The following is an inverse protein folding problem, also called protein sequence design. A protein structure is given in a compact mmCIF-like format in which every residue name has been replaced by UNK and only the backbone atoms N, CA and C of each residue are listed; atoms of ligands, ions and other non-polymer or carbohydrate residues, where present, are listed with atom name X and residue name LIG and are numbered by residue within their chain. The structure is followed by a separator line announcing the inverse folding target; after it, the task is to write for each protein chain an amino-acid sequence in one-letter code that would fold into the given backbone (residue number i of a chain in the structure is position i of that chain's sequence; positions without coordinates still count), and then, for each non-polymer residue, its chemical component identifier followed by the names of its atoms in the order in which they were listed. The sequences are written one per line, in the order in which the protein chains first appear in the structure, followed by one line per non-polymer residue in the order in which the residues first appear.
data_IF_122050664887
#
_entry.id   IF_122050664887
#
_cell.length_a   1.000
_cell.length_b   1.000
_cell.length_c   1.000
_cell.angle_alpha   90.00
_cell.angle_beta   90.00
_cell.angle_gamma   90.00
#
_symmetry.space_group_name_H-M   'P 1'
#
loop_
_entity.id
_entity.type
_entity.pdbx_description
1 polymer ?
#
# COMPACT_ATOMS: atom_id res chain seq x y z
N UNK A 1 -20.10 14.52 4.87
CA UNK A 1 -19.99 13.69 6.06
C UNK A 1 -19.90 12.69 6.01
N UNK A 2 -18.74 11.99 7.02
CA UNK A 2 -18.70 10.68 7.00
C UNK A 2 -19.44 9.77 7.86
N UNK A 3 -19.73 7.71 6.64
CA UNK A 3 -20.08 7.35 7.68
C UNK A 3 -19.24 6.18 8.82
N UNK A 4 -19.65 6.58 9.60
CA UNK A 4 -18.71 5.39 10.73
C UNK A 4 -19.21 4.29 10.74
N UNK A 5 -18.35 3.53 10.17
CA UNK A 5 -18.54 1.69 9.17
C UNK A 5 -17.03 1.69 9.73
N UNK A 6 -17.02 0.17 10.89
CA UNK A 6 -15.71 0.04 11.25
C UNK A 6 -15.31 -1.47 10.07
N UNK A 7 -14.22 -1.91 9.81
CA UNK A 7 -13.55 -2.89 8.92
C UNK A 7 -14.49 -4.25 8.99
N UNK A 8 -14.40 -5.05 8.33
CA UNK A 8 -15.17 -6.57 8.44
C UNK A 8 -14.09 -7.16 9.04
N UNK A 9 -13.21 -7.13 9.37
CA UNK A 9 -12.27 -7.91 10.03
C UNK A 9 -12.13 -8.00 11.49
N UNK A 10 -13.19 -6.51 11.97
CA UNK A 10 -12.67 -6.67 13.60
C UNK A 10 -14.27 -7.50 14.17
N UNK A 11 -15.00 -7.66 13.66
CA UNK A 11 -16.37 -8.72 14.75
C UNK A 11 -17.09 -9.38 13.54
N UNK A 12 -17.96 -10.54 13.89
CA UNK A 12 -18.47 -11.36 12.99
C UNK A 12 -19.84 -11.24 12.80
N UNK A 13 -20.29 -9.64 13.73
CA UNK A 13 -21.93 -9.47 13.44
C UNK A 13 -22.42 -8.64 12.22
N UNK A 14 -22.74 -9.43 11.55
CA UNK A 14 -23.61 -8.02 10.53
C UNK A 14 -24.48 -7.10 11.23
N UNK A 15 -24.93 -7.22 11.92
CA UNK A 15 -25.72 -6.04 13.22
C UNK A 15 -24.93 -5.22 13.58
N UNK A 16 -23.99 -5.86 14.06
CA UNK A 16 -22.90 -4.72 15.09
C UNK A 16 -22.39 -3.39 14.59
N UNK A 17 -22.19 -3.21 12.92
CA UNK A 17 -21.57 -2.54 12.00
C UNK A 17 -22.88 -1.40 11.59
N UNK A 18 -23.57 -1.00 11.52
CA UNK A 18 -24.57 -0.17 11.23
C UNK A 18 -23.84 1.17 10.95
N UNK A 19 -24.14 2.08 9.77
CA UNK A 19 -23.47 3.00 9.48
C UNK A 19 -23.95 4.16 10.44
N UNK A 20 -23.12 4.71 11.61
CA UNK A 20 -23.94 5.94 12.18
C UNK A 20 -23.29 7.21 12.08
N UNK A 21 -24.39 8.44 12.61
CA UNK A 21 -24.34 9.66 12.31
C UNK A 21 -25.03 10.15 11.35
N UNK A 22 -25.26 11.44 10.68
CA UNK A 22 -26.39 12.43 9.86
C UNK A 22 -25.71 11.46 8.48
N UNK A 23 -24.60 10.83 8.42
CA UNK A 23 -25.00 10.41 6.90
C UNK A 23 -25.57 8.80 7.13
N UNK A 24 -25.63 8.45 8.21
CA UNK A 24 -26.62 7.01 8.05
C UNK A 24 -27.56 6.45 7.19
N UNK A 25 -28.45 7.54 7.42
CA UNK A 25 -29.86 6.92 6.38
C UNK A 25 -29.12 7.39 5.27
N UNK A 26 -28.43 7.63 4.94
CA UNK A 26 -28.00 7.83 3.11
C UNK A 26 -27.52 7.14 2.62
N UNK A 27 -26.03 6.40 3.69
CA UNK A 27 -25.53 5.24 3.71
C UNK A 27 -26.44 3.87 3.41
N UNK A 28 -27.96 3.56 4.50
CA UNK A 28 -28.54 2.67 4.40
C UNK A 28 -29.75 2.92 3.36
N UNK A 29 -29.71 3.71 2.60
CA UNK A 29 -30.98 3.62 1.60
C UNK A 29 -29.87 3.52 -0.08
N UNK A 30 -28.23 4.07 -0.10
CA UNK A 30 -27.51 3.31 -0.94
C UNK A 30 -27.38 1.95 -1.36
N UNK A 31 -26.77 1.29 0.54
CA UNK A 31 -26.67 0.09 0.62
C UNK A 31 -28.16 -0.55 0.12
N UNK A 32 -29.38 -0.47 0.59
CA UNK A 32 -30.54 -1.40 -0.38
C UNK A 32 -30.62 -1.17 -2.00
N UNK A 33 -30.67 0.39 -2.62
CA UNK A 33 -30.15 0.55 -4.00
C UNK A 33 -29.28 -0.31 -4.57
N UNK A 34 -27.67 -0.71 -3.79
CA UNK A 34 -27.00 -1.71 -3.98
C UNK A 34 -27.30 -2.93 -4.16
N UNK A 35 -28.32 -3.56 -2.94
CA UNK A 35 -28.51 -5.01 -3.28
C UNK A 35 -29.42 -5.55 -3.68
N UNK A 36 -30.93 -4.42 -4.60
CA UNK A 36 -31.39 -4.16 -5.38
C UNK A 36 -30.81 -4.58 -6.86
N UNK A 37 -30.21 -3.91 -7.29
CA UNK A 37 -29.06 -3.97 -8.24
C UNK A 37 -27.99 -5.55 -8.63
N UNK A 38 -27.88 -5.11 -7.27
CA UNK A 38 -26.80 -7.16 -7.37
C UNK A 38 -28.05 -8.08 -7.24
N UNK A 39 -29.17 -8.07 -6.76
CA UNK A 39 -29.74 -9.39 -6.75
C UNK A 39 -30.24 -9.92 -8.29
N UNK A 40 -30.55 -8.82 -9.22
CA UNK A 40 -30.68 -8.78 -10.78
C UNK A 40 -29.46 -9.47 -11.93
N UNK A 41 -27.74 -9.24 -10.85
CA UNK A 41 -26.87 -8.81 -11.46
C UNK A 41 -26.36 -10.15 -12.84
N UNK A 42 -26.70 -10.33 -13.84
CA UNK A 42 -26.61 -11.05 -14.76
C UNK A 42 -25.29 -12.28 -14.11
N UNK A 43 -23.64 -11.67 -13.71
CA UNK A 43 -22.85 -12.07 -12.90
C UNK A 43 -23.44 -13.16 -11.74
N UNK A 44 -24.64 -12.61 -11.08
CA UNK A 44 -24.87 -13.58 -9.88
C UNK A 44 -26.01 -14.47 -10.53
N UNK A 45 -26.68 -14.22 -11.45
CA UNK A 45 -27.08 -15.77 -12.30
C UNK A 45 -26.42 -16.80 -12.47
N UNK A 46 -24.98 -16.23 -13.08
CA UNK A 46 -24.06 -17.20 -13.60
C UNK A 46 -23.87 -17.79 -12.53
N UNK A 47 -23.54 -17.23 -11.34
CA UNK A 47 -22.40 -18.06 -9.93
C UNK A 47 -23.79 -19.15 -9.59
N UNK A 48 -25.19 -18.29 -9.57
CA UNK A 48 -26.09 -19.59 -9.05
C UNK A 48 -26.08 -20.80 -9.65
N UNK A 49 -26.10 -20.43 -11.48
CA UNK A 49 -25.92 -21.79 -12.17
C UNK A 49 -24.43 -22.43 -11.90
N UNK A 50 -23.93 -22.33 -11.25
CA UNK A 50 -22.15 -22.54 -11.10
C UNK A 50 -22.29 -23.44 -9.59
N UNK A 51 -23.57 -23.46 -8.54
CA UNK A 51 -23.92 -23.32 -7.62
C UNK A 51 -22.80 -22.52 -7.03
N UNK A 52 -22.20 -21.51 -7.51
CA UNK A 52 -21.74 -20.45 -6.22
C UNK A 52 -22.65 -19.53 -5.72
N UNK A 53 -22.32 -19.06 -4.52
CA UNK A 53 -22.81 -18.23 -4.04
C UNK A 53 -22.58 -16.56 -4.35
N UNK A 54 -24.30 -15.85 -4.35
CA UNK A 54 -24.05 -14.90 -4.80
C UNK A 54 -23.33 -13.25 -4.15
N UNK A 55 -23.21 -12.34 -4.81
CA UNK A 55 -22.71 -11.40 -4.20
C UNK A 55 -23.86 -10.38 -4.12
N UNK A 56 -24.77 -9.92 -2.78
CA UNK A 56 -25.86 -9.76 -2.64
C UNK A 56 -25.54 -8.69 -1.83
N UNK A 57 -24.33 -8.07 -1.34
CA UNK A 57 -24.41 -6.42 -0.62
C UNK A 57 -23.11 -6.13 -0.32
N UNK A 58 -23.05 -5.08 -0.74
CA UNK A 58 -21.73 -4.04 -0.01
C UNK A 58 -21.55 -3.72 1.43
N UNK A 59 -20.35 -3.49 1.90
CA UNK A 59 -20.41 -3.03 2.99
C UNK A 59 -19.21 -2.22 2.70
N UNK A 60 -20.43 -1.14 3.32
CA UNK A 60 -19.55 0.64 2.92
C UNK A 60 -19.03 0.74 4.68
N UNK A 61 -17.29 0.83 4.18
CA UNK A 61 -17.03 1.50 5.51
C UNK A 61 -15.43 2.26 5.06
N UNK A 62 -14.94 3.19 5.95
CA UNK A 62 -13.96 3.85 6.06
C UNK A 62 -13.53 5.16 5.05
N UNK A 63 -15.10 5.97 5.92
CA UNK A 63 -15.63 7.00 5.04
C UNK A 63 -14.61 8.10 5.53
N UNK A 64 -14.43 8.86 4.69
CA UNK A 64 -13.20 9.98 4.87
C UNK A 64 -13.63 11.57 4.43
N UNK A 65 -12.81 12.20 4.59
CA UNK A 65 -12.86 13.26 3.81
C UNK A 65 -11.78 13.74 2.73
N UNK A 66 -11.66 14.19 1.91
CA UNK A 66 -9.70 14.50 0.97
C UNK A 66 -9.71 15.74 2.04
N UNK A 67 -8.06 15.66 2.28
CA UNK A 67 -7.98 16.72 2.92
C UNK A 67 -7.87 17.89 2.32
N UNK A 68 -7.80 19.43 2.25
CA UNK A 68 -7.72 20.42 1.72
C UNK A 68 -6.22 20.26 0.57
N UNK A 69 -5.04 20.26 1.40
CA UNK A 69 -3.52 20.22 1.11
C UNK A 69 -2.99 19.00 1.94
N UNK A 70 -2.27 18.32 1.15
CA UNK A 70 -1.05 17.06 1.62
C UNK A 70 -0.07 17.32 1.01
N UNK A 71 1.16 17.84 2.09
CA UNK A 71 2.50 18.06 1.95
C UNK A 71 2.89 16.71 2.64
N UNK A 72 4.37 15.78 1.19
CA UNK A 72 4.65 15.45 1.56
C UNK A 72 6.28 15.54 1.08
N UNK A 73 7.23 14.46 1.60
CA UNK A 73 8.81 15.40 1.29
C UNK A 73 8.99 14.86 0.09
N UNK A 74 8.42 14.07 -0.81
CA UNK A 74 8.65 13.03 -2.14
C UNK A 74 8.51 13.98 -3.11
N UNK A 75 9.30 13.59 -4.28
CA UNK A 75 9.45 13.82 -5.96
C UNK A 75 8.41 13.17 -6.53
N UNK A 76 8.65 11.73 -6.27
CA UNK A 76 7.73 10.80 -7.12
C UNK A 76 7.61 9.71 -5.93
N UNK A 77 6.81 8.99 -6.55
CA UNK A 77 5.78 7.95 -5.84
C UNK A 77 5.78 6.50 -6.90
N UNK A 78 6.73 5.44 -6.63
CA UNK A 78 6.81 4.24 -7.42
C UNK A 78 6.15 3.16 -7.04
N UNK A 79 5.05 2.12 -7.45
CA UNK A 79 4.08 1.14 -6.95
C UNK A 79 3.35 1.26 -7.84
N UNK A 80 2.58 -0.27 -7.34
CA UNK A 80 1.30 -0.49 -8.17
C UNK A 80 0.33 -0.63 -6.85
N UNK A 81 0.15 -0.13 -5.37
CA UNK A 81 0.11 0.35 -4.39
C UNK A 81 -1.52 1.19 -4.47
N UNK A 82 -2.49 1.11 -4.71
CA UNK A 82 -3.79 1.32 -4.77
C UNK A 82 -3.82 2.91 -3.81
N UNK A 83 -3.59 2.62 -2.17
CA UNK A 83 -3.45 3.61 -1.58
C UNK A 83 -2.03 4.66 -1.64
N UNK A 84 -1.01 4.35 -2.41
CA UNK A 84 0.17 4.67 -2.64
C UNK A 84 -0.32 6.19 -3.60
N UNK A 85 -0.76 5.36 -4.83
CA UNK A 85 -1.48 5.97 -5.68
C UNK A 85 -2.29 7.34 -5.99
N UNK A 86 -3.29 7.06 -4.55
CA UNK A 86 -4.02 7.73 -4.57
C UNK A 86 -3.40 8.71 -3.49
N UNK A 87 -2.42 9.00 -2.59
CA UNK A 87 -2.19 9.88 -1.61
C UNK A 87 -0.99 10.19 -2.36
N UNK A 88 -0.24 9.71 -3.91
CA UNK A 88 0.93 10.73 -4.37
C UNK A 88 0.01 11.65 -5.24
N UNK A 89 -1.57 10.87 -5.94
CA UNK A 89 -2.31 11.88 -6.55
C UNK A 89 -2.71 13.30 -5.22
N UNK A 90 -3.33 12.73 -4.49
CA UNK A 90 -3.80 14.03 -3.37
C UNK A 90 -2.77 14.65 -3.16
N UNK A 91 -1.33 14.34 -3.08
CA UNK A 91 -0.57 15.14 -2.53
C UNK A 91 0.28 15.94 -4.23
N UNK A 92 -0.27 15.83 -5.35
CA UNK A 92 0.38 16.43 -6.44
C UNK A 92 1.69 16.17 -7.09
N UNK A 93 2.27 14.45 -6.44
CA UNK A 93 3.10 13.96 -6.56
C UNK A 93 3.21 12.94 -7.43
N UNK A 94 4.12 12.93 -8.73
CA UNK A 94 4.57 12.16 -9.38
C UNK A 94 4.32 10.73 -8.81
N UNK A 95 3.47 10.11 -9.65
CA UNK A 95 3.15 8.95 -9.72
C UNK A 95 3.53 7.69 -10.80
N UNK A 96 4.72 6.76 -10.79
CA UNK A 96 4.97 6.06 -12.29
C UNK A 96 4.76 4.25 -11.57
N UNK A 97 4.33 3.61 -12.28
CA UNK A 97 4.14 1.97 -12.09
C UNK A 97 5.47 1.79 -11.64
N UNK A 98 5.93 0.18 -10.55
CA UNK A 98 6.97 -0.15 -10.26
C UNK A 98 8.08 -0.58 -10.63
N UNK A 99 8.84 0.19 -11.50
CA UNK A 99 10.24 -0.46 -12.53
C UNK A 99 10.70 -2.42 -12.05
N UNK A 100 10.98 -2.65 -13.35
CA UNK A 100 11.44 -4.28 -13.38
C UNK A 100 11.89 -4.48 -12.05
N UNK A 101 13.03 -3.36 -11.94
CA UNK A 101 13.95 -3.68 -11.16
C UNK A 101 15.05 -2.29 -10.59
N UNK A 102 15.97 -1.77 -9.75
CA UNK A 102 16.36 -1.01 -8.97
C UNK A 102 17.34 -0.07 -9.89
N UNK A 103 18.19 -1.04 -10.83
CA UNK A 103 18.90 -0.93 -11.83
C UNK A 103 18.81 0.63 -13.02
N UNK A 104 17.29 -0.08 -13.45
CA UNK A 104 16.74 0.32 -14.72
C UNK A 104 16.32 1.55 -14.07
N UNK A 105 15.35 1.77 -12.87
CA UNK A 105 15.21 3.09 -12.33
C UNK A 105 16.40 4.15 -12.25
N UNK A 106 17.42 3.81 -11.70
CA UNK A 106 18.53 4.51 -11.09
C UNK A 106 19.22 4.76 -12.45
N UNK A 107 19.09 4.54 -13.86
CA UNK A 107 19.45 5.13 -14.81
C UNK A 107 18.41 5.88 -15.80
N UNK A 108 17.67 5.99 -15.26
CA UNK A 108 16.24 6.59 -15.94
C UNK A 108 15.41 7.71 -14.71
N UNK A 109 15.85 7.34 -13.55
CA UNK A 109 15.32 8.72 -12.63
C UNK A 109 15.51 10.46 -12.90
N UNK A 110 14.42 10.55 -13.08
CA UNK A 110 14.23 11.95 -13.71
C UNK A 110 14.77 13.02 -13.40
N UNK A 111 15.28 12.75 -11.75
CA UNK A 111 16.09 14.37 -11.13
C UNK A 111 16.34 14.19 -9.99
N UNK A 112 17.38 14.62 -9.08
CA UNK A 112 17.82 14.63 -7.96
C UNK A 112 16.57 14.50 -6.91
N UNK A 113 16.39 13.83 -5.98
CA UNK A 113 15.37 14.04 -4.63
C UNK A 113 15.08 13.06 -3.88
N UNK A 114 13.91 12.86 -3.18
CA UNK A 114 13.30 11.79 -2.45
C UNK A 114 13.14 10.88 -2.96
N UNK A 115 12.80 9.89 -2.97
CA UNK A 115 11.83 8.82 -4.09
C UNK A 115 10.97 7.55 -3.29
N UNK A 116 10.39 7.30 -3.13
CA UNK A 116 9.38 6.53 -2.50
C UNK A 116 9.14 5.67 -3.26
N UNK A 117 9.77 4.25 -3.29
CA UNK A 117 8.98 2.74 -3.69
C UNK A 117 8.09 2.01 -2.71
N UNK A 118 7.10 1.41 -3.06
CA UNK A 118 6.24 0.41 -2.51
C UNK A 118 6.66 -0.42 -3.03
N UNK A 119 7.03 -1.88 -2.28
CA UNK A 119 7.72 -2.92 -2.80
C UNK A 119 6.34 -3.63 -2.13
N UNK A 120 5.92 -4.76 -3.02
CA UNK A 120 5.28 -5.68 -2.44
C UNK A 120 5.74 -6.62 -1.22
N UNK A 121 5.23 -7.18 -0.88
CA UNK A 121 5.65 -7.90 0.79
C UNK A 121 5.92 -9.49 0.33
N UNK A 122 7.40 -9.83 0.33
CA UNK A 122 7.87 -10.81 -0.09
C UNK A 122 6.90 -12.00 1.22
N UNK A 123 6.15 -12.92 0.66
CA UNK A 123 5.66 -13.77 1.25
C UNK A 123 6.70 -15.29 1.35
N UNK A 124 7.63 -15.31 0.51
CA UNK A 124 8.40 -16.28 1.07
C UNK A 124 9.95 -16.20 0.80
N UNK A 125 10.60 -16.92 1.12
CA UNK A 125 12.04 -17.08 1.06
C UNK A 125 12.86 -16.31 -0.14
N UNK A 126 12.15 -17.29 -1.38
CA UNK A 126 12.32 -17.42 -2.54
C UNK A 126 11.84 -15.97 -3.30
N UNK A 127 10.61 -14.91 -2.78
CA UNK A 127 10.50 -13.87 -3.23
C UNK A 127 11.49 -12.69 -2.90
N UNK A 128 11.58 -12.91 -1.40
CA UNK A 128 12.99 -12.23 -0.45
C UNK A 128 14.37 -12.17 -1.31
N UNK A 129 14.59 -13.33 -1.74
CA UNK A 129 15.96 -13.43 -2.50
C UNK A 129 15.40 -12.94 -3.92
N UNK A 130 14.73 -12.86 -4.46
CA UNK A 130 14.49 -12.09 -5.51
C UNK A 130 14.34 -10.79 -5.38
N UNK A 131 13.54 -10.48 -3.91
CA UNK A 131 13.93 -8.29 -3.62
C UNK A 131 15.66 -8.26 -4.03
N UNK A 132 16.17 -8.97 -2.89
CA UNK A 132 17.48 -8.71 -2.90
C UNK A 132 18.41 -8.63 -4.30
N UNK A 133 17.43 -9.60 -5.16
CA UNK A 133 19.07 -9.60 -6.46
C UNK A 133 18.05 -7.89 -6.99
N UNK A 134 17.25 -8.15 -7.41
CA UNK A 134 16.10 -7.13 -8.52
C UNK A 134 16.13 -5.41 -7.29
N UNK A 135 16.58 -5.44 -6.60
CA UNK A 135 15.95 -4.21 -5.94
C UNK A 135 17.35 -3.59 -4.98
N UNK A 136 17.55 -4.43 -3.94
CA UNK A 136 18.54 -4.20 -2.80
C UNK A 136 20.13 -3.98 -2.94
N UNK A 137 20.72 -5.56 -3.96
CA UNK A 137 21.70 -5.28 -4.55
C UNK A 137 22.04 -4.06 -5.01
N UNK A 138 21.31 -3.65 -6.17
CA UNK A 138 21.68 -2.27 -6.88
C UNK A 138 21.77 -1.49 -6.15
N UNK A 139 20.70 -1.13 -4.98
CA UNK A 139 20.36 0.07 -4.55
C UNK A 139 21.98 0.17 -3.41
N UNK A 140 22.32 -0.76 -2.80
CA UNK A 140 23.84 -1.09 -1.98
C UNK A 140 24.73 -0.86 -2.81
N UNK A 141 24.66 -1.08 -4.27
CA UNK A 141 26.10 -0.63 -5.28
C UNK A 141 26.17 0.72 -5.44
N UNK A 142 24.60 1.58 -5.87
CA UNK A 142 24.54 2.92 -6.31
C UNK A 142 24.71 3.59 -4.65
N UNK A 143 24.73 2.97 -3.36
CA UNK A 143 24.90 3.93 -1.91
C UNK A 143 26.55 3.63 -1.63
N UNK A 144 26.86 2.52 -2.44
CA UNK A 144 28.67 2.36 -2.29
C UNK A 144 29.23 3.71 -3.01
N UNK A 145 28.79 3.56 -4.31
CA UNK A 145 29.04 4.11 -5.25
C UNK A 145 28.95 5.79 -4.84
N UNK A 146 28.39 6.20 -4.14
CA UNK A 146 28.02 7.47 -4.26
C UNK A 146 26.50 8.49 -5.16
N UNK A 147 26.29 7.35 -6.06
CA UNK A 147 25.14 7.77 -6.28
C UNK A 147 23.52 7.57 -6.20
N UNK A 148 23.33 7.34 -4.86
CA UNK A 148 22.54 7.55 -3.77
C UNK A 148 22.92 7.91 -2.59
N UNK A 149 22.60 9.14 -2.14
CA UNK A 149 23.68 9.91 -0.66
C UNK A 149 22.73 8.91 0.47
N UNK A 150 21.44 8.39 0.76
CA UNK A 150 20.47 7.79 1.62
C UNK A 150 19.48 6.89 1.30
N UNK A 151 19.30 5.60 1.98
CA UNK A 151 18.46 4.90 1.60
C UNK A 151 17.52 4.75 3.00
N UNK A 152 16.33 4.23 2.91
CA UNK A 152 15.40 4.56 4.37
C UNK A 152 14.33 3.08 3.88
N UNK A 153 14.44 2.15 4.40
CA UNK A 153 14.18 0.84 4.39
C UNK A 153 12.88 0.79 5.57
N UNK A 154 11.67 0.93 4.74
CA UNK A 154 10.60 0.92 6.07
C UNK A 154 9.36 -0.39 6.05
N UNK A 155 9.27 -1.14 6.97
CA UNK A 155 8.64 -2.45 7.04
C UNK A 155 7.70 -2.33 7.86
N UNK A 156 6.29 -2.13 7.03
CA UNK A 156 5.17 -1.37 8.29
C UNK A 156 4.83 -2.50 9.02
N UNK A 157 4.57 -3.59 8.43
CA UNK A 157 3.93 -4.73 9.24
C UNK A 157 4.97 -4.89 10.67
N UNK A 158 6.03 -5.02 10.72
CA UNK A 158 6.73 -4.79 11.68
C UNK A 158 6.81 -3.48 12.18
N UNK A 159 6.47 -2.24 11.93
CA UNK A 159 6.57 -0.71 12.49
C UNK A 159 8.11 -0.32 12.65
N UNK A 160 8.91 -0.96 11.66
CA UNK A 160 10.50 -0.94 11.55
C UNK A 160 10.79 0.15 10.47
N UNK A 161 11.87 0.48 10.66
CA UNK A 161 12.73 1.58 9.85
C UNK A 161 14.05 1.55 9.86
N UNK A 162 15.08 0.91 8.40
CA UNK A 162 16.14 1.30 8.73
C UNK A 162 16.82 2.38 8.42
N UNK A 163 17.48 3.02 8.04
CA UNK A 163 17.79 4.49 7.51
C UNK A 163 19.53 3.98 7.27
N UNK A 164 20.23 3.63 6.45
CA UNK A 164 21.53 3.41 5.90
C UNK A 164 22.41 4.86 4.87
N UNK A 165 22.88 5.34 5.35
CA UNK A 165 24.52 6.03 4.43
C UNK A 165 25.66 4.91 4.31
N UNK A 166 26.43 5.62 3.04
CA UNK A 166 27.83 5.14 2.39
C UNK A 166 28.50 5.31 4.06
N UNK A 167 28.59 6.14 4.69
CA UNK A 167 29.38 6.05 5.86
C UNK A 167 29.23 5.02 6.70
N UNK A 168 27.61 4.63 7.02
CA UNK A 168 27.29 3.25 7.84
C UNK A 168 28.00 2.17 7.15
N UNK A 169 28.35 1.99 5.93
CA UNK A 169 28.68 0.86 5.26
C UNK A 169 30.07 0.67 5.62
N UNK A 170 30.84 1.38 6.44
CA UNK A 170 32.62 1.33 6.84
C UNK A 170 31.87 0.66 8.62
N UNK A 171 31.11 0.34 8.93
CA UNK A 171 30.83 -0.07 10.02
C UNK A 171 30.89 -1.82 9.95
N UNK A 172 31.97 -2.15 9.82
CA UNK A 172 32.13 -3.32 9.38
C UNK A 172 32.12 -4.66 10.70
N UNK A 173 32.80 -3.41 11.92
CA UNK A 173 32.40 -4.31 12.90
C UNK A 173 30.76 -3.91 14.09
N UNK A 174 30.00 -3.72 13.55
CA UNK A 174 28.67 -4.03 13.48
C UNK A 174 28.39 -5.19 12.88
N UNK A 175 27.83 -6.34 14.21
CA UNK A 175 27.51 -7.49 13.48
C UNK A 175 26.07 -7.64 13.38
N UNK A 176 25.58 -7.94 12.31
CA UNK A 176 24.05 -8.24 11.11
C UNK A 176 23.56 -8.68 12.81
N UNK A 177 22.10 -8.06 12.24
CA UNK A 177 20.92 -8.12 13.78
C UNK A 177 19.79 -9.16 13.41
N UNK A 178 19.49 -9.91 13.25
CA UNK A 178 17.88 -10.71 12.37
C UNK A 178 16.81 -9.57 12.94
N UNK A 179 15.95 -9.51 11.38
CA UNK A 179 15.14 -7.78 10.98
C UNK A 179 14.14 -8.83 12.59
N UNK A 180 13.45 -9.80 12.83
CA UNK A 180 12.59 -10.53 14.04
C UNK A 180 13.16 -9.93 15.24
N UNK A 181 14.21 -10.09 15.67
CA UNK A 181 15.05 -10.36 17.25
C UNK A 181 14.99 -8.75 17.96
N UNK A 182 14.06 -8.39 17.91
CA UNK A 182 13.62 -6.96 18.63
C UNK A 182 12.20 -6.61 18.96
N UNK A 183 12.08 -6.45 20.42
CA UNK A 183 10.76 -6.34 21.07
C UNK A 183 10.47 -4.97 20.68
#
# INVERSE_FOLDING_TARGET
MPIDAQAPAERTDAHSVLPQGAAAGRALALATEIQMVLHEHPVNHAREQRGEPTVNSVWLWGAGRLPRSVRAPWLSVLGDDPVAAGLARCAGIRHDALPSDALYWLEHAPQDGRHLCVLDAAQSVRELQALEQRWFDSLLQALRQGRIGMLTLRIPDLGRACETTRADLRRFWRRPRPLAARP
#
